data_IF_159273926333
#
_entry.id   IF_159273926333
#
_cell.length_a   1.000
_cell.length_b   1.000
_cell.length_c   1.000
_cell.angle_alpha   90.00
_cell.angle_beta   90.00
_cell.angle_gamma   90.00
#
_symmetry.space_group_name_H-M   'P 1'
#
loop_
_entity.id
_entity.type
_entity.pdbx_description
1 polymer ?
#
# COMPACT_ATOMS: atom_id res chain seq x y z
N UNK A 1 8.99 -10.17 8.26
CA UNK A 1 9.51 -11.10 9.12
C UNK A 1 11.25 -11.02 9.13
N UNK A 2 11.30 -12.16 7.90
CA UNK A 2 12.83 -12.65 7.33
C UNK A 2 13.51 -11.41 7.00
N UNK A 3 13.01 -10.52 6.75
CA UNK A 3 13.72 -9.50 6.43
C UNK A 3 13.99 -8.40 7.58
N UNK A 4 13.63 -8.54 8.40
CA UNK A 4 13.60 -7.62 9.85
C UNK A 4 14.65 -8.69 10.82
N UNK A 5 14.54 -9.31 10.69
CA UNK A 5 15.61 -10.68 11.26
C UNK A 5 17.23 -10.81 10.71
N UNK A 6 17.08 -10.70 9.10
CA UNK A 6 18.24 -10.74 8.88
C UNK A 6 18.54 -9.52 8.74
N UNK A 7 18.30 -8.26 8.53
CA UNK A 7 19.10 -6.95 8.18
C UNK A 7 18.94 -6.35 9.69
N UNK A 8 18.32 -6.93 10.77
CA UNK A 8 18.51 -6.07 12.37
C UNK A 8 18.91 -7.14 13.23
N UNK A 9 18.61 -8.45 13.04
CA UNK A 9 19.00 -9.12 14.16
C UNK A 9 17.69 -8.98 15.20
N UNK A 10 16.25 -8.57 14.70
CA UNK A 10 15.69 -8.58 15.68
C UNK A 10 14.54 -9.35 15.99
N UNK A 11 14.61 -9.50 17.11
CA UNK A 11 13.86 -11.20 17.73
C UNK A 11 12.24 -10.69 17.91
N UNK A 12 11.11 -11.80 18.36
CA UNK A 12 9.71 -11.53 18.67
C UNK A 12 9.30 -10.31 19.20
N UNK A 13 10.25 -9.44 20.12
CA UNK A 13 10.24 -8.13 20.78
C UNK A 13 9.95 -7.42 20.29
N UNK A 14 10.94 -6.77 19.36
CA UNK A 14 11.59 -5.62 19.14
C UNK A 14 10.66 -6.12 17.50
N UNK A 15 10.36 -6.95 17.07
CA UNK A 15 9.20 -6.86 16.12
C UNK A 15 7.48 -6.42 16.07
N UNK A 16 7.44 -6.65 17.34
CA UNK A 16 6.05 -6.75 18.29
C UNK A 16 6.23 -4.81 18.32
N UNK A 17 6.85 -4.17 18.49
CA UNK A 17 7.09 -2.61 18.78
C UNK A 17 7.38 -1.86 17.27
N UNK A 18 7.25 -2.95 16.45
CA UNK A 18 7.42 -2.19 15.37
C UNK A 18 6.20 -2.56 14.75
N UNK A 19 5.47 -3.46 14.74
CA UNK A 19 3.87 -3.56 14.34
C UNK A 19 3.15 -2.30 15.48
N UNK A 20 3.63 -2.25 16.57
CA UNK A 20 2.85 -1.15 17.56
C UNK A 20 2.99 0.28 16.86
N UNK A 21 4.21 0.20 15.97
CA UNK A 21 4.53 1.54 15.63
C UNK A 21 3.45 1.97 14.31
N UNK A 22 3.80 0.92 13.60
CA UNK A 22 2.84 0.44 12.24
C UNK A 22 1.57 1.07 12.42
N UNK A 23 0.76 0.65 13.28
CA UNK A 23 -0.63 0.42 14.23
C UNK A 23 -0.72 2.34 14.36
N UNK A 24 -0.09 2.30 15.21
CA UNK A 24 -0.21 3.86 15.70
C UNK A 24 0.36 5.01 14.57
N UNK A 25 0.97 4.58 13.68
CA UNK A 25 1.45 5.55 12.50
C UNK A 25 -0.24 5.27 11.48
N UNK A 26 -0.51 4.49 11.10
CA UNK A 26 -2.21 3.73 10.46
C UNK A 26 -2.92 5.03 11.06
N UNK A 27 -3.03 4.47 12.55
CA UNK A 27 -4.26 5.36 13.30
C UNK A 27 -4.11 7.12 13.02
N UNK A 28 -3.13 7.34 13.29
CA UNK A 28 -2.91 8.80 12.55
C UNK A 28 -3.18 9.13 11.66
N UNK A 29 -2.70 8.59 10.67
CA UNK A 29 -3.26 8.99 9.34
C UNK A 29 -4.57 9.09 8.73
N UNK A 30 -4.90 7.78 8.77
CA UNK A 30 -6.66 7.82 9.01
C UNK A 30 -7.84 8.70 9.91
N UNK A 31 -7.29 8.72 11.07
CA UNK A 31 -7.87 9.87 11.77
C UNK A 31 -7.83 11.12 11.38
N UNK A 32 -6.82 11.50 11.30
CA UNK A 32 -6.69 13.09 11.18
C UNK A 32 -5.85 13.60 9.68
N UNK A 33 -5.80 12.66 8.52
CA UNK A 33 -5.48 13.38 7.63
C UNK A 33 -6.16 13.17 6.40
N UNK A 34 -7.00 11.43 6.44
CA UNK A 34 -7.71 11.20 5.57
C UNK A 34 -8.91 11.88 5.14
N UNK A 35 -9.72 12.48 6.15
CA UNK A 35 -10.43 13.19 5.75
C UNK A 35 -10.19 14.78 5.45
N UNK A 36 -9.06 15.64 4.92
CA UNK A 36 -8.42 16.53 4.66
C UNK A 36 -8.32 16.40 3.23
N UNK A 37 -7.60 15.43 3.05
CA UNK A 37 -7.07 14.84 1.80
C UNK A 37 -7.95 14.46 0.70
N UNK A 38 -8.96 13.55 1.48
CA UNK A 38 -9.96 13.43 0.46
C UNK A 38 -11.14 14.73 0.29
N UNK A 39 -11.18 15.39 1.01
CA UNK A 39 -12.19 16.64 0.77
C UNK A 39 -11.81 17.40 0.49
N UNK A 40 -10.31 17.68 0.32
CA UNK A 40 -9.94 18.57 -0.55
C UNK A 40 -9.19 18.47 -1.97
N UNK A 41 -8.67 17.10 -2.48
CA UNK A 41 -8.69 16.27 -3.65
C UNK A 41 -9.18 15.33 -4.46
N UNK A 42 -10.73 14.93 -3.76
CA UNK A 42 -11.37 13.65 -4.05
C UNK A 42 -10.82 12.30 -4.00
N UNK A 43 -11.63 11.30 -4.18
CA UNK A 43 -11.11 10.21 -4.05
C UNK A 43 -10.54 9.67 -4.76
N UNK A 44 -10.52 9.81 -6.23
CA UNK A 44 -9.46 8.95 -6.92
C UNK A 44 -7.80 9.99 -7.05
N UNK A 45 -7.99 10.88 -7.08
CA UNK A 45 -6.51 12.06 -6.44
C UNK A 45 -5.89 11.18 -5.07
N UNK A 46 -6.71 10.46 -4.35
CA UNK A 46 -6.49 10.42 -3.05
C UNK A 46 -5.73 9.00 -3.04
N UNK A 47 -6.42 8.00 -3.87
CA UNK A 47 -5.97 6.59 -4.14
C UNK A 47 -4.28 6.87 -5.00
N UNK A 48 -4.82 7.68 -5.97
CA UNK A 48 -3.37 7.79 -6.89
C UNK A 48 -2.03 8.31 -5.77
N UNK A 49 -2.29 9.20 -5.25
CA UNK A 49 -1.04 9.97 -4.39
C UNK A 49 -0.55 8.85 -3.09
N UNK A 50 -1.70 8.10 -2.71
CA UNK A 50 -1.41 6.66 -2.21
C UNK A 50 -0.54 6.05 -2.68
N UNK A 51 -1.16 5.53 -3.28
CA UNK A 51 -0.35 4.51 -4.04
C UNK A 51 1.16 4.92 -5.23
N UNK A 52 1.31 6.32 -5.12
CA UNK A 52 2.78 7.15 -5.43
C UNK A 52 3.70 6.80 -4.44
N UNK A 53 2.94 6.73 -3.12
CA UNK A 53 3.58 6.88 -2.10
C UNK A 53 4.38 5.61 -1.56
N UNK A 54 3.13 4.47 -2.13
CA UNK A 54 3.48 3.20 -1.57
C UNK A 54 4.38 2.84 -2.68
N UNK A 55 4.29 2.99 -3.97
CA UNK A 55 5.40 2.36 -5.16
C UNK A 55 6.69 3.31 -4.52
N UNK A 56 6.81 4.56 -4.41
CA UNK A 56 8.25 5.05 -4.09
C UNK A 56 8.76 4.42 -2.51
N UNK A 57 7.90 4.05 -2.01
CA UNK A 57 8.76 3.52 -0.64
C UNK A 57 8.88 1.95 -1.07
N UNK A 58 8.51 1.05 -1.91
CA UNK A 58 8.69 -0.05 -2.21
C UNK A 58 9.93 -0.10 -2.73
N UNK A 59 10.05 1.03 -3.99
CA UNK A 59 11.31 1.43 -4.88
C UNK A 59 12.49 1.33 -3.76
N UNK A 60 12.37 2.44 -2.95
CA UNK A 60 13.43 3.14 -1.98
C UNK A 60 14.31 1.56 -1.26
N UNK A 61 12.91 1.13 -0.81
CA UNK A 61 13.37 -0.23 0.19
C UNK A 61 14.26 -1.62 -0.94
N UNK A 62 14.16 -1.56 -2.07
CA UNK A 62 14.49 -2.02 -3.07
C UNK A 62 16.23 -1.73 -3.05
N UNK A 63 16.24 -0.23 -3.36
CA UNK A 63 17.28 0.16 -4.12
C UNK A 63 18.61 0.36 -2.29
N UNK A 64 17.45 0.74 -0.93
CA UNK A 64 18.38 0.27 0.04
C UNK A 64 19.07 -1.50 0.01
N UNK A 65 18.60 -2.07 0.19
CA UNK A 65 18.59 -3.90 0.11
C UNK A 65 19.46 -3.66 -0.86
N UNK A 66 19.69 -2.99 -1.99
CA UNK A 66 20.57 -3.35 -2.88
C UNK A 66 22.19 -2.51 -2.89
N UNK A 67 21.77 -1.77 -1.97
CA UNK A 67 23.44 -1.25 -1.59
C UNK A 67 23.54 0.14 -2.51
N UNK A 68 22.98 0.46 -2.97
CA UNK A 68 22.39 1.93 -4.14
C UNK A 68 22.33 3.07 -3.68
N UNK A 69 21.60 2.97 -2.63
CA UNK A 69 21.78 4.32 -1.39
C UNK A 69 22.89 4.12 -0.52
N UNK A 70 23.13 5.20 -0.17
CA UNK A 70 24.44 5.37 1.03
C UNK A 70 23.52 5.44 2.05
N UNK A 71 23.96 4.21 2.87
CA UNK A 71 22.96 4.01 4.30
C UNK A 71 23.58 5.25 5.45
N UNK A 72 23.41 6.46 5.07
CA UNK A 72 22.85 7.52 5.92
C UNK A 72 22.64 7.27 7.00
N UNK A 73 22.90 6.61 8.00
CA UNK A 73 21.92 6.12 9.44
C UNK A 73 22.00 4.87 9.81
N UNK A 74 21.28 4.69 11.16
CA UNK A 74 21.25 3.33 11.49
C UNK A 74 20.50 2.02 10.78
N UNK A 75 20.61 1.07 10.38
CA UNK A 75 19.38 0.13 9.99
C UNK A 75 18.06 0.46 10.24
N UNK A 76 17.52 0.72 11.44
CA UNK A 76 16.94 0.91 12.05
C UNK A 76 15.99 2.34 11.89
N UNK A 77 16.62 3.57 11.73
CA UNK A 77 15.95 4.73 10.89
C UNK A 77 15.74 4.24 9.73
N UNK A 78 16.13 3.43 9.24
CA UNK A 78 16.24 3.47 7.69
C UNK A 78 14.79 2.34 7.31
N UNK A 79 14.57 1.59 8.41
CA UNK A 79 13.76 0.45 8.35
C UNK A 79 12.18 1.52 8.71
N UNK A 80 12.40 2.31 9.87
CA UNK A 80 11.45 3.04 10.25
C UNK A 80 10.53 4.06 9.43
N UNK A 81 11.70 4.48 8.86
CA UNK A 81 11.24 5.42 7.47
C UNK A 81 10.53 4.73 6.63
N UNK A 82 11.51 3.46 5.90
CA UNK A 82 10.78 2.69 4.46
C UNK A 82 9.28 2.11 4.86
N UNK A 83 9.23 1.67 6.84
CA UNK A 83 7.77 1.43 6.85
C UNK A 83 7.07 2.39 7.24
N UNK A 84 7.49 3.89 7.76
CA UNK A 84 6.47 4.76 7.31
C UNK A 84 6.27 5.20 6.10
N UNK A 85 6.70 5.34 5.11
CA UNK A 85 6.11 5.17 3.74
C UNK A 85 5.19 4.35 3.01
N UNK A 86 5.18 3.09 3.56
CA UNK A 86 4.21 1.76 3.55
C UNK A 86 3.26 2.19 4.14
N UNK A 87 3.16 1.90 4.67
CA UNK A 87 2.31 2.49 6.43
C UNK A 87 1.25 3.64 5.33
N UNK A 88 2.09 4.87 5.27
CA UNK A 88 1.25 5.76 4.92
C UNK A 88 0.31 5.81 3.32
N UNK A 89 1.19 5.56 2.70
CA UNK A 89 0.82 5.11 1.25
C UNK A 89 -0.56 3.74 1.02
N UNK A 90 -0.56 3.20 2.13
CA UNK A 90 -1.61 2.13 2.04
C UNK A 90 -2.94 2.70 2.91
N UNK A 91 -2.81 3.57 4.57
CA UNK A 91 -3.49 4.00 5.53
C UNK A 91 -4.31 4.72 4.30
N UNK A 92 -4.09 5.72 3.12
CA UNK A 92 -4.59 6.53 2.22
C UNK A 92 -5.33 6.27 1.63
N UNK A 93 -4.40 5.00 0.53
CA UNK A 93 -5.01 4.35 -0.63
C UNK A 93 -6.38 3.57 -0.29
N UNK A 94 -6.15 2.70 0.42
CA UNK A 94 -7.69 1.69 1.18
C UNK A 94 -8.84 2.53 1.20
N UNK A 95 -8.73 3.19 2.39
CA UNK A 95 -10.03 4.09 2.67
C UNK A 95 -10.42 5.15 1.46
N UNK A 96 -9.62 5.47 0.14
CA UNK A 96 -10.53 5.87 -0.75
C UNK A 96 -10.65 5.06 -1.64
N UNK A 97 -10.12 4.02 -2.14
CA UNK A 97 -10.48 2.95 -2.81
C UNK A 97 -11.91 2.67 -1.91
N UNK A 98 -12.34 2.43 -1.09
CA UNK A 98 -13.59 1.88 -0.28
C UNK A 98 -14.56 2.87 -0.34
N UNK A 99 -14.52 4.28 -0.12
CA UNK A 99 -14.83 5.59 -0.71
C UNK A 99 -15.68 5.55 -2.48
N UNK A 100 -14.71 5.36 -3.21
CA UNK A 100 -15.00 5.87 -4.74
C UNK A 100 -15.74 4.37 -4.76
N UNK A 101 -15.61 3.20 -4.57
CA UNK A 101 -16.30 2.28 -4.51
C UNK A 101 -18.28 2.18 -4.23
N UNK A 102 -18.31 2.81 -3.02
CA UNK A 102 -19.40 2.87 -2.62
C UNK A 102 -20.23 3.96 -3.12
N UNK A 103 -19.47 4.93 -3.70
CA UNK A 103 -20.41 6.04 -4.66
C UNK A 103 -20.35 5.50 -6.34
N UNK A 104 -19.93 4.50 -6.25
CA UNK A 104 -20.05 3.93 -7.83
C UNK A 104 -21.46 3.22 -7.84
N UNK A 105 -21.18 2.29 -6.70
CA UNK A 105 -22.10 1.18 -6.56
C UNK A 105 -23.79 1.71 -6.12
N UNK A 106 -23.76 3.25 -5.48
CA UNK A 106 -25.26 3.71 -5.27
C UNK A 106 -25.61 2.85 -3.83
N UNK A 107 -26.74 3.32 -3.63
CA UNK A 107 -27.00 2.81 -2.37
C UNK A 107 -28.06 1.72 -1.75
N UNK A 108 -28.16 1.13 -3.34
CA UNK A 108 -28.72 -0.22 -3.12
C UNK A 108 -28.04 -1.05 -3.33
N UNK A 109 -26.70 -1.21 -3.64
CA UNK A 109 -25.88 -2.26 -3.69
C UNK A 109 -24.37 -1.82 -3.09
N UNK A 110 -24.36 -0.72 -2.49
CA UNK A 110 -23.36 -0.46 -1.42
C UNK A 110 -22.37 -1.90 -0.54
N UNK A 111 -23.46 -2.36 -0.14
CA UNK A 111 -22.87 -3.58 0.90
C UNK A 111 -22.07 -4.68 0.20
N UNK A 112 -22.55 -4.85 -1.53
CA UNK A 112 -21.61 -5.91 -2.25
C UNK A 112 -20.81 -5.58 -2.67
N UNK A 113 -20.52 -4.40 -3.30
CA UNK A 113 -19.67 -3.41 -3.89
C UNK A 113 -18.17 -3.80 -2.58
N UNK A 114 -18.68 -3.27 -1.45
CA UNK A 114 -17.60 -3.32 -0.42
C UNK A 114 -17.02 -4.90 0.32
N UNK A 115 -18.45 -5.46 0.20
CA UNK A 115 -17.98 -7.15 0.08
C UNK A 115 -17.24 -7.67 -0.91
N UNK A 116 -17.47 -6.67 -1.79
CA UNK A 116 -16.35 -7.27 -3.24
C UNK A 116 -14.64 -6.83 -3.18
N UNK A 117 -14.22 -5.72 -2.78
CA UNK A 117 -13.57 -4.98 -2.16
C UNK A 117 -12.83 -5.51 -0.87
N UNK A 118 -13.38 -5.54 -0.15
CA UNK A 118 -12.84 -6.66 0.74
C UNK A 118 -12.54 -8.50 0.52
N UNK A 119 -13.23 -8.97 -0.37
CA UNK A 119 -13.02 -10.46 -0.81
C UNK A 119 -11.68 -10.31 -1.76
N UNK A 120 -11.84 -9.32 -2.70
CA UNK A 120 -10.19 -9.32 -3.33
C UNK A 120 -9.68 -8.55 -2.40
N UNK A 121 -9.50 -7.89 -1.66
CA UNK A 121 -8.25 -7.59 -0.67
C UNK A 121 -7.90 -9.22 0.07
N UNK A 122 -8.78 -9.69 0.55
CA UNK A 122 -8.36 -10.91 1.16
C UNK A 122 -7.79 -11.83 0.88
N UNK A 123 -8.20 -11.93 -0.51
CA UNK A 123 -7.28 -12.96 -1.96
C UNK A 123 -6.11 -12.51 -1.96
N UNK A 124 -5.95 -10.99 -1.92
CA UNK A 124 -4.66 -10.40 -1.98
C UNK A 124 -3.90 -10.57 -1.23
N UNK A 125 -4.33 -10.66 -0.24
CA UNK A 125 -3.19 -10.76 0.99
C UNK A 125 -2.80 -12.13 1.11
N UNK A 126 -3.90 -13.04 1.17
CA UNK A 126 -3.33 -14.52 0.47
C UNK A 126 -2.54 -14.79 -0.08
N UNK A 127 -2.69 -14.53 -1.87
CA UNK A 127 -1.03 -14.26 -2.42
C UNK A 127 -0.06 -13.62 -2.56
N UNK A 128 -0.48 -12.58 -2.10
CA UNK A 128 0.75 -11.82 -1.66
C UNK A 128 1.65 -12.37 -0.05
N UNK A 129 0.80 -13.13 0.52
CA UNK A 129 2.18 -13.79 1.68
C UNK A 129 2.24 -14.99 1.28
N UNK A 130 1.56 -16.08 0.32
CA UNK A 130 2.03 -17.27 -0.36
C UNK A 130 3.05 -17.22 -1.31
N UNK A 131 3.03 -15.65 -1.95
CA UNK A 131 4.01 -15.22 -2.70
C UNK A 131 5.41 -14.99 -2.53
N UNK A 132 5.09 -14.38 -1.51
CA UNK A 132 6.51 -13.70 -0.73
C UNK A 132 7.58 -14.49 -0.01
N UNK A 133 7.09 -16.04 0.29
CA UNK A 133 8.29 -17.05 0.45
C UNK A 133 9.25 -17.13 -0.99
N UNK A 134 8.51 -17.86 -1.62
CA UNK A 134 9.27 -18.30 -3.24
C UNK A 134 9.99 -17.08 -3.39
N UNK A 135 9.37 -16.08 -3.54
CA UNK A 135 10.36 -15.14 -4.13
C UNK A 135 11.43 -14.67 -3.26
N UNK A 136 11.25 -14.61 -2.16
CA UNK A 136 12.71 -14.01 -1.11
C UNK A 136 13.30 -14.93 -1.21
N UNK A 137 12.93 -16.75 -1.59
CA UNK A 137 13.83 -17.67 -1.94
C UNK A 137 14.82 -17.56 -2.80
N UNK A 138 14.02 -16.42 -4.05
CA UNK A 138 15.02 -16.62 -5.63
C UNK A 138 16.35 -15.49 -5.10
N UNK A 139 16.33 -14.75 -3.82
CA UNK A 139 17.43 -13.81 -4.06
C UNK A 139 17.75 -12.94 -3.21
N UNK A 140 16.52 -12.90 -1.96
CA UNK A 140 16.22 -11.94 -0.92
C UNK A 140 15.22 -11.19 -0.89
N UNK A 141 15.53 -10.15 -0.16
CA UNK A 141 14.13 -9.55 0.32
C UNK A 141 13.70 -8.30 -0.96
N UNK A 142 14.63 -8.18 -1.65
CA UNK A 142 14.36 -7.29 -3.10
C UNK A 142 13.33 -7.70 -3.89
N UNK A 143 13.18 -8.99 -4.08
CA UNK A 143 11.92 -9.73 -4.96
C UNK A 143 10.72 -9.28 -4.45
N UNK A 144 10.30 -9.86 -3.38
CA UNK A 144 8.97 -9.88 -2.83
C UNK A 144 8.82 -7.81 -2.86
N UNK A 145 9.40 -6.87 -2.87
CA UNK A 145 9.40 -5.76 -2.86
C UNK A 145 9.49 -4.92 -4.15
N UNK A 146 10.01 -5.29 -4.46
CA UNK A 146 10.11 -5.04 -6.44
C UNK A 146 8.52 -5.60 -6.93
N UNK A 147 8.60 -7.29 -6.68
CA UNK A 147 7.13 -7.43 -7.54
C UNK A 147 5.65 -6.93 -6.92
N UNK A 148 6.11 -6.38 -5.51
CA UNK A 148 4.80 -5.35 -4.66
C UNK A 148 4.70 -3.68 -5.59
N UNK A 149 6.08 -3.21 -6.04
CA UNK A 149 6.30 -2.05 -6.72
C UNK A 149 5.79 -2.35 -7.97
N UNK A 150 5.85 -3.68 -8.68
CA UNK A 150 5.00 -3.55 -10.08
C UNK A 150 3.64 -3.70 -10.05
N UNK A 151 3.25 -4.34 -8.96
CA UNK A 151 1.94 -4.62 -8.97
C UNK A 151 1.03 -2.90 -8.68
N UNK A 152 1.23 -2.34 -7.67
CA UNK A 152 1.57 -0.87 -7.32
C UNK A 152 1.40 -0.14 -8.82
N UNK A 153 2.45 -0.70 -9.67
CA UNK A 153 2.51 0.52 -10.98
C UNK A 153 1.55 0.31 -11.93
N UNK A 154 0.78 -1.25 -12.12
CA UNK A 154 -0.31 -1.37 -12.93
C UNK A 154 -1.46 -1.01 -12.04
N UNK A 155 -1.31 -0.97 -11.12
CA UNK A 155 -2.41 -0.10 -10.55
C UNK A 155 -2.67 1.28 -10.32
N UNK A 156 -1.55 2.05 -10.30
CA UNK A 156 -1.60 3.23 -10.78
C UNK A 156 -2.07 3.45 -12.25
N UNK A 157 -1.71 2.62 -13.34
CA UNK A 157 -1.73 3.04 -14.70
C UNK A 157 -3.41 2.31 -14.64
N UNK A 158 -4.11 1.83 -13.94
CA UNK A 158 -5.10 1.47 -13.88
C UNK A 158 -6.41 2.80 -13.78
N UNK A 159 -5.71 3.01 -12.95
CA UNK A 159 -6.58 4.58 -11.96
C UNK A 159 -7.54 5.77 -12.79
N UNK A 160 -6.36 5.92 -14.01
CA UNK A 160 -6.56 6.62 -14.90
C UNK A 160 -8.03 6.40 -15.80
N UNK A 161 -8.63 4.98 -16.02
CA UNK A 161 -8.83 4.83 -16.50
C UNK A 161 -11.11 4.66 -16.09
N UNK A 162 -10.94 4.95 -14.61
CA UNK A 162 -11.97 5.20 -13.82
C UNK A 162 -12.46 6.76 -13.93
N UNK A 163 -12.00 7.32 -14.16
CA UNK A 163 -12.17 8.86 -14.37
C UNK A 163 -12.87 9.49 -15.63
N UNK A 164 -12.72 7.96 -16.95
CA UNK A 164 -13.39 8.05 -18.00
C UNK A 164 -14.64 8.24 -17.90
N UNK A 165 -15.91 9.00 -18.02
CA UNK A 165 -17.04 8.76 -18.03
C UNK A 165 -17.45 7.56 -19.80
N UNK A 166 -18.12 6.62 -19.15
CA UNK A 166 -18.51 5.84 -20.20
C UNK A 166 -19.49 6.74 -21.37
N UNK A 167 -18.37 6.45 -22.29
CA UNK A 167 -19.16 7.01 -23.92
C UNK A 167 -20.45 6.48 -24.28
N UNK A 168 -20.70 5.44 -23.69
CA UNK A 168 -21.68 4.63 -23.99
C UNK A 168 -23.54 5.47 -23.15
N UNK A 169 -23.29 6.31 -22.59
CA UNK A 169 -24.83 7.26 -21.83
C UNK A 169 -25.02 8.15 -23.01
N UNK A 170 -25.15 8.28 -24.23
CA UNK A 170 -25.56 9.13 -25.39
C UNK A 170 -26.08 9.19 -26.49
N UNK A 171 -26.56 7.38 -26.48
CA UNK A 171 -27.12 6.67 -27.34
C UNK A 171 -28.27 5.74 -26.87
N UNK A 172 -30.17 6.81 -26.72
CA UNK A 172 -30.82 6.51 -26.45
C UNK A 172 -31.60 7.90 -25.98
#
# INVERSE_FOLDING_TARGET
MLVLHDYLDYGPRETGWLFAYVGVCVILVQAFLIRRIVGRFGEVSTVRTGGIFLMLAQALTVLLVLGMLPASGTPLVQTLFVTTGICFGYAIATPAISSAASRLAGASSMGGALGMIQGFGSLGQVAGLVLAGPLYDLGGSQYPFGFGAAVTLVMLALVPSLTRPSADGEAG
#
